data_IF_466882172748
#
_entry.id   IF_466882172748
#
_cell.length_a   1.000
_cell.length_b   1.000
_cell.length_c   1.000
_cell.angle_alpha   90.00
_cell.angle_beta   90.00
_cell.angle_gamma   90.00
#
_symmetry.space_group_name_H-M   'P 1'
#
loop_
_entity.id
_entity.type
_entity.pdbx_description
1 polymer ?
#
# COMPACT_ATOMS: atom_id res chain seq x y z
N UNK A 1 -17.94 1.76 -18.82
CA UNK A 1 -16.32 1.98 -18.76
C UNK A 1 -16.35 0.19 -19.56
N UNK A 2 -15.55 0.61 -20.58
CA UNK A 2 -15.19 -1.08 -21.11
C UNK A 2 -14.36 -1.84 -20.75
N UNK A 3 -14.18 -3.07 -21.09
CA UNK A 3 -13.67 -4.43 -20.14
C UNK A 3 -12.18 -3.58 -20.58
N UNK A 4 -11.42 -3.45 -21.62
CA UNK A 4 -10.05 -2.71 -21.46
C UNK A 4 -9.55 -1.43 -20.72
N UNK A 5 -10.45 -1.05 -20.01
CA UNK A 5 -10.34 0.20 -19.50
C UNK A 5 -10.54 -0.72 -17.92
N UNK A 6 -11.39 -1.11 -17.76
CA UNK A 6 -11.27 -1.70 -16.21
C UNK A 6 -10.21 -2.35 -16.13
N UNK A 7 -9.95 -3.58 -17.12
CA UNK A 7 -8.27 -3.58 -16.71
C UNK A 7 -7.40 -3.02 -16.51
N UNK A 8 -7.40 -1.96 -17.83
CA UNK A 8 -6.12 -1.11 -17.51
C UNK A 8 -5.71 -0.30 -15.78
N UNK A 9 -7.43 0.08 -15.45
CA UNK A 9 -7.14 0.41 -14.23
C UNK A 9 -7.20 -0.53 -13.16
N UNK A 10 -7.40 -1.52 -12.87
CA UNK A 10 -7.09 -2.50 -11.84
C UNK A 10 -5.60 -3.69 -12.21
N UNK A 11 -4.92 -3.09 -12.86
CA UNK A 11 -3.81 -3.74 -13.19
C UNK A 11 -3.08 -4.01 -11.70
N UNK A 12 -3.06 -3.51 -10.66
CA UNK A 12 -2.49 -3.97 -9.72
C UNK A 12 -3.01 -5.49 -9.09
N UNK A 13 -4.69 -5.57 -9.14
CA UNK A 13 -4.85 -6.73 -8.88
C UNK A 13 -5.03 -8.03 -9.49
N UNK A 14 -4.23 -7.91 -10.83
CA UNK A 14 -3.84 -9.47 -11.33
C UNK A 14 -1.95 -9.08 -11.43
N UNK A 15 -1.06 -7.96 -11.80
CA UNK A 15 -0.09 -8.16 -11.55
C UNK A 15 0.24 -8.96 -10.81
N UNK A 16 0.21 -8.37 -8.85
CA UNK A 16 0.98 -8.62 -7.77
C UNK A 16 0.83 -9.72 -7.81
N UNK A 17 -0.85 -10.15 -7.88
CA UNK A 17 -1.15 -11.59 -7.29
C UNK A 17 -0.49 -12.99 -8.87
N UNK A 18 0.12 -12.35 -9.80
CA UNK A 18 0.12 -13.49 -10.30
C UNK A 18 1.73 -13.78 -10.51
N UNK A 19 2.35 -12.74 -10.10
CA UNK A 19 3.61 -12.45 -9.77
C UNK A 19 3.94 -13.61 -8.17
N UNK A 20 2.75 -13.05 -7.44
CA UNK A 20 3.08 -13.90 -6.01
C UNK A 20 2.94 -15.45 -6.10
N UNK A 21 2.26 -15.90 -7.24
CA UNK A 21 1.59 -17.38 -7.29
C UNK A 21 2.86 -17.80 -8.28
N UNK A 22 3.84 -17.32 -9.02
CA UNK A 22 5.13 -17.60 -10.03
C UNK A 22 6.28 -17.71 -8.85
N UNK A 23 6.43 -16.57 -7.86
CA UNK A 23 7.47 -17.05 -7.07
C UNK A 23 7.00 -17.84 -6.10
N UNK A 24 6.21 -18.04 -5.18
CA UNK A 24 5.35 -19.41 -4.64
C UNK A 24 5.57 -20.42 -5.31
N UNK A 25 5.65 -20.44 -6.94
CA UNK A 25 5.32 -22.09 -7.18
C UNK A 25 6.83 -21.90 -7.77
N UNK A 26 7.79 -21.42 -8.09
CA UNK A 26 9.20 -21.21 -8.24
C UNK A 26 9.96 -21.95 -6.60
N UNK A 27 9.57 -20.70 -6.18
CA UNK A 27 10.18 -21.34 -4.54
C UNK A 27 9.45 -22.52 -3.77
N UNK A 28 8.66 -23.23 -4.07
CA UNK A 28 7.94 -24.61 -3.63
C UNK A 28 8.55 -25.48 -4.40
N UNK A 29 9.12 -25.57 -4.80
CA UNK A 29 9.25 -26.61 -5.86
C UNK A 29 10.11 -27.93 -5.16
N UNK A 30 10.76 -27.82 -4.38
CA UNK A 30 11.75 -28.80 -3.61
C UNK A 30 11.58 -29.11 -2.41
N UNK A 31 10.99 -28.25 -1.52
CA UNK A 31 10.84 -28.76 0.16
C UNK A 31 9.39 -28.00 0.96
N UNK A 32 8.57 -28.82 -0.07
CA UNK A 32 7.05 -27.85 0.13
C UNK A 32 6.33 -28.12 2.11
N UNK A 33 6.95 -28.57 2.86
CA UNK A 33 6.70 -28.62 4.19
C UNK A 33 6.69 -27.56 4.98
N UNK A 34 8.34 -27.85 4.78
CA UNK A 34 9.55 -26.53 6.16
C UNK A 34 8.62 -25.09 4.95
N UNK A 35 8.80 -25.22 3.58
CA UNK A 35 8.11 -23.55 3.36
C UNK A 35 6.85 -23.06 3.39
N UNK A 36 5.88 -24.22 4.13
CA UNK A 36 4.62 -23.87 4.30
C UNK A 36 4.53 -23.49 5.64
N UNK A 37 5.67 -23.75 6.54
CA UNK A 37 5.39 -23.61 7.89
C UNK A 37 5.86 -22.31 7.64
N UNK A 38 7.12 -21.82 7.09
CA UNK A 38 8.00 -20.36 6.68
C UNK A 38 6.70 -19.38 6.48
N UNK A 39 5.47 -20.12 5.37
CA UNK A 39 4.57 -18.80 5.25
C UNK A 39 3.46 -18.59 6.48
N UNK A 40 3.00 -19.19 7.30
CA UNK A 40 2.28 -18.72 8.91
C UNK A 40 2.76 -17.97 9.24
N UNK A 41 4.22 -17.26 9.59
CA UNK A 41 4.82 -16.17 10.34
C UNK A 41 5.41 -15.41 8.84
N UNK A 42 5.90 -15.70 8.02
CA UNK A 42 6.25 -14.95 7.12
C UNK A 42 5.46 -13.59 6.50
N UNK A 43 3.93 -14.09 6.41
CA UNK A 43 3.02 -13.69 5.35
C UNK A 43 2.58 -12.54 6.69
N UNK A 44 2.16 -12.66 7.93
CA UNK A 44 1.57 -12.16 9.02
C UNK A 44 2.58 -10.91 9.02
N UNK A 45 3.87 -11.17 9.19
CA UNK A 45 5.04 -10.05 9.29
C UNK A 45 5.28 -9.13 7.65
N UNK A 46 5.22 -10.00 6.85
CA UNK A 46 5.16 -9.28 5.80
C UNK A 46 3.40 -8.24 5.68
N UNK A 47 2.38 -8.92 6.01
CA UNK A 47 1.23 -7.16 6.45
C UNK A 47 1.69 -6.10 7.55
N UNK A 48 2.67 -7.31 8.45
CA UNK A 48 3.51 -5.66 8.96
C UNK A 48 3.91 -4.83 8.56
N UNK A 49 5.16 -5.57 7.75
CA UNK A 49 5.92 -4.81 6.95
C UNK A 49 5.06 -3.32 6.19
N UNK A 50 4.06 -4.25 5.51
CA UNK A 50 3.12 -3.36 4.63
C UNK A 50 2.76 -2.07 5.30
N UNK A 51 1.85 -2.25 6.72
CA UNK A 51 1.08 -1.54 7.31
C UNK A 51 2.23 -0.02 7.71
N UNK A 52 3.59 -0.45 8.07
CA UNK A 52 4.78 0.52 8.06
C UNK A 52 5.01 1.24 6.97
N UNK A 53 5.06 0.70 5.70
CA UNK A 53 5.40 1.01 4.36
C UNK A 53 4.18 1.81 4.16
N UNK A 54 2.95 1.85 4.20
CA UNK A 54 1.94 2.13 3.66
C UNK A 54 1.97 3.49 4.50
N UNK A 55 2.42 3.98 6.16
CA UNK A 55 2.19 4.61 6.95
C UNK A 55 3.73 5.84 6.67
N UNK A 56 5.06 5.18 6.30
CA UNK A 56 5.81 6.10 5.90
C UNK A 56 5.91 6.49 4.70
N UNK A 57 5.49 5.73 3.43
CA UNK A 57 5.54 6.60 2.06
C UNK A 57 4.63 7.36 2.20
N UNK A 58 3.22 6.81 2.46
CA UNK A 58 1.99 8.41 2.85
C UNK A 58 3.12 9.78 3.30
N UNK A 59 3.75 9.36 4.70
CA UNK A 59 3.93 10.73 5.59
C UNK A 59 5.34 11.06 4.66
N UNK A 60 6.16 10.21 4.63
CA UNK A 60 7.20 10.72 3.93
C UNK A 60 8.22 11.11 2.55
N UNK A 61 7.33 9.96 1.80
CA UNK A 61 7.60 10.09 0.63
C UNK A 61 6.52 10.93 -0.30
N UNK A 62 5.21 10.79 0.21
CA UNK A 62 4.23 11.33 -1.33
C UNK A 62 3.36 12.93 -0.46
N UNK A 63 3.55 12.63 0.76
CA UNK A 63 3.73 14.06 1.55
C UNK A 63 5.12 15.19 2.03
N UNK A 64 5.90 14.63 0.89
CA UNK A 64 7.58 15.57 1.18
C UNK A 64 7.46 16.83 1.19
N UNK A 65 7.86 17.31 2.18
CA UNK A 65 7.74 18.62 2.41
C UNK A 65 9.09 19.74 1.68
N UNK A 66 10.23 19.20 1.67
CA UNK A 66 11.59 19.46 0.95
C UNK A 66 10.82 20.09 -0.64
N UNK A 67 12.04 21.05 -0.77
CA UNK A 67 11.67 21.69 -2.13
C UNK A 67 12.43 20.15 -2.72
N UNK A 68 12.26 19.44 -3.94
CA UNK A 68 12.52 19.04 -4.61
C UNK A 68 13.26 19.54 -5.82
N UNK A 69 14.68 20.21 -5.62
CA UNK A 69 14.85 21.07 -6.81
C UNK A 69 14.67 19.97 -8.45
N UNK A 70 14.81 18.86 -8.51
CA UNK A 70 14.76 18.17 -9.91
C UNK A 70 13.25 18.12 -10.10
N UNK A 71 12.31 18.63 -10.99
CA UNK A 71 11.00 18.59 -11.57
C UNK A 71 10.48 17.12 -12.03
N UNK A 72 11.46 16.34 -12.36
CA UNK A 72 11.37 15.36 -12.80
C UNK A 72 10.74 14.00 -11.42
N UNK A 73 12.47 14.32 -10.55
CA UNK A 73 12.30 13.52 -9.20
C UNK A 73 10.84 13.47 -8.45
N UNK A 74 10.69 14.56 -8.18
CA UNK A 74 9.04 15.63 -7.77
C UNK A 74 8.03 14.67 -8.22
N UNK A 75 7.77 14.91 -9.95
CA UNK A 75 6.79 13.96 -10.73
C UNK A 75 7.09 12.77 -10.04
N UNK A 76 7.90 11.85 -10.13
CA UNK A 76 8.25 10.46 -10.05
C UNK A 76 7.71 10.30 -8.70
N UNK A 77 8.04 10.86 -7.84
CA UNK A 77 7.79 10.67 -5.90
C UNK A 77 6.78 10.77 -5.52
N UNK A 78 5.85 11.73 -5.97
CA UNK A 78 4.54 12.52 -5.64
C UNK A 78 3.48 12.73 -6.30
N UNK A 79 3.88 12.55 -7.79
CA UNK A 79 2.84 13.03 -8.80
C UNK A 79 1.58 12.28 -8.59
N UNK A 80 1.39 11.10 -8.67
CA UNK A 80 0.38 10.56 -8.75
C UNK A 80 -0.67 10.74 -7.04
N UNK A 81 -0.06 10.78 -5.71
CA UNK A 81 -0.81 11.39 -4.85
C UNK A 81 -0.80 13.04 -4.93
N UNK A 82 0.42 13.54 -5.33
CA UNK A 82 -0.68 14.95 -5.47
C UNK A 82 -1.49 15.32 -6.78
N UNK A 83 -2.00 14.72 -7.67
CA UNK A 83 -3.06 14.77 -8.54
C UNK A 83 -4.23 13.97 -8.07
N UNK A 84 -4.15 12.94 -7.31
CA UNK A 84 -5.19 12.28 -6.17
C UNK A 84 -5.31 13.47 -5.39
N UNK A 85 -5.04 14.13 -4.57
CA UNK A 85 -5.39 14.70 -3.66
C UNK A 85 -5.89 16.29 -4.41
N UNK A 86 -5.51 16.83 -5.94
CA UNK A 86 -6.15 18.12 -6.35
C UNK A 86 -7.57 17.40 -7.03
N UNK A 87 -7.93 15.81 -7.26
CA UNK A 87 -8.98 15.32 -7.77
C UNK A 87 -9.33 14.27 -6.99
N UNK A 88 -9.62 14.22 -5.95
CA UNK A 88 -9.91 13.42 -4.77
C UNK A 88 -11.29 12.41 -5.63
N UNK A 89 -12.04 12.73 -6.28
CA UNK A 89 -13.19 12.16 -6.75
C UNK A 89 -13.02 11.52 -7.85
N UNK A 90 -12.28 11.59 -9.07
CA UNK A 90 -11.82 10.77 -10.07
C UNK A 90 -11.25 9.77 -9.10
N UNK A 91 -11.47 8.72 -10.02
CA UNK A 91 -11.50 7.54 -9.78
C UNK A 91 -10.41 6.87 -11.06
N UNK A 92 -9.88 7.72 -11.72
CA UNK A 92 -8.71 7.05 -12.18
C UNK A 92 -7.37 7.72 -12.06
N UNK A 93 -7.44 8.77 -10.93
CA UNK A 93 -6.13 8.67 -10.12
C UNK A 93 -6.34 8.11 -8.69
N UNK A 94 -7.41 7.70 -8.27
CA UNK A 94 -6.72 6.51 -6.61
C UNK A 94 -6.13 5.40 -7.00
N UNK A 95 -5.86 4.90 -7.73
CA UNK A 95 -4.95 3.61 -7.63
C UNK A 95 -3.88 3.92 -8.55
N UNK A 96 -3.04 3.23 -7.28
CA UNK A 96 -1.40 3.60 -7.90
C UNK A 96 -0.49 2.87 -9.14
N UNK A 97 -0.26 4.04 -10.01
CA UNK A 97 0.35 2.55 -10.49
C UNK A 97 1.43 1.86 -10.64
N UNK A 98 1.03 0.52 -10.77
CA UNK A 98 2.23 -0.55 -10.82
C UNK A 98 3.40 -0.48 -11.00
N UNK A 99 3.64 -0.02 -11.40
CA UNK A 99 5.41 0.58 -11.80
C UNK A 99 5.74 1.11 -10.78
N UNK A 100 5.02 2.01 -10.03
CA UNK A 100 6.04 2.36 -8.43
C UNK A 100 5.82 1.29 -7.75
N UNK A 101 5.09 0.77 -7.68
CA UNK A 101 4.51 -0.31 -6.92
C UNK A 101 5.85 -1.56 -7.04
N UNK A 102 5.88 -2.00 -8.22
CA UNK A 102 7.18 -2.85 -8.74
C UNK A 102 8.28 -2.76 -8.39
N UNK A 103 8.55 -0.85 -8.53
CA UNK A 103 9.87 -0.53 -8.14
C UNK A 103 10.62 -0.52 -6.48
N UNK A 104 9.08 -0.29 -5.79
CA UNK A 104 9.27 -0.34 -4.29
C UNK A 104 9.31 -1.90 -4.06
N UNK A 105 9.06 -2.97 -4.32
CA UNK A 105 8.68 -4.49 -4.52
C UNK A 105 10.44 -4.94 -4.73
N UNK A 106 10.98 -4.47 -5.98
CA UNK A 106 12.40 -5.31 -6.47
C UNK A 106 13.43 -4.74 -5.45
N UNK A 107 13.14 -3.50 -4.94
CA UNK A 107 14.00 -2.89 -3.40
C UNK A 107 13.69 -3.45 -2.46
N UNK A 108 12.63 -3.72 -1.96
CA UNK A 108 12.10 -4.50 -0.77
C UNK A 108 12.74 -5.81 -0.64
N UNK A 109 12.52 -6.21 -1.79
CA UNK A 109 12.43 -7.83 -2.01
C UNK A 109 14.28 -8.14 -1.42
N UNK A 110 14.94 -6.62 -2.44
CA UNK A 110 16.25 -6.81 -2.53
C UNK A 110 16.58 -7.39 -0.88
N UNK A 111 16.28 -6.19 -0.31
CA UNK A 111 16.12 -6.18 1.27
C UNK A 111 16.10 -7.09 2.33
N UNK A 112 14.68 -7.97 1.49
CA UNK A 112 14.33 -9.17 2.55
C UNK A 112 15.01 -10.52 2.15
N UNK A 113 15.92 -10.79 0.92
CA UNK A 113 16.78 -11.58 0.30
C UNK A 113 18.41 -11.26 1.26
N UNK A 114 18.60 -10.55 1.34
CA UNK A 114 19.58 -9.95 2.37
C UNK A 114 19.06 -10.61 3.81
N UNK A 115 18.48 -10.48 4.35
CA UNK A 115 17.80 -10.19 5.46
C UNK A 115 17.62 -11.72 5.84
N UNK A 116 16.85 -12.29 4.93
CA UNK A 116 16.92 -13.80 5.06
C UNK A 116 17.92 -14.68 4.64
N UNK A 117 18.49 -14.37 3.88
CA UNK A 117 19.31 -15.64 3.16
C UNK A 117 18.68 -16.36 2.69
N UNK A 118 17.50 -16.53 2.59
CA UNK A 118 16.63 -17.37 1.66
C UNK A 118 15.47 -16.99 0.73
N UNK A 119 15.57 -17.49 -0.68
CA UNK A 119 14.69 -17.07 -1.16
C UNK A 119 13.12 -17.55 -0.87
N UNK A 120 12.87 -18.42 0.15
CA UNK A 120 11.74 -18.67 -0.05
C UNK A 120 10.86 -18.29 1.04
N UNK A 121 11.93 -17.81 1.72
CA UNK A 121 11.42 -16.86 3.17
C UNK A 121 11.24 -15.57 2.81
N UNK A 122 12.00 -14.91 1.56
CA UNK A 122 11.69 -12.97 1.63
C UNK A 122 10.64 -13.84 0.32
N UNK A 123 10.25 -14.72 -0.45
CA UNK A 123 8.62 -14.63 -0.73
C UNK A 123 7.89 -14.66 0.00
N UNK A 124 8.26 -15.50 0.83
CA UNK A 124 6.60 -15.71 1.84
C UNK A 124 6.68 -14.34 2.80
N UNK A 125 7.32 -13.41 2.98
CA UNK A 125 6.96 -12.06 3.41
C UNK A 125 6.73 -11.15 2.72
N UNK A 126 7.04 -11.39 0.92
CA UNK A 126 6.86 -10.43 -0.07
C UNK A 126 5.51 -10.75 -0.16
N UNK A 127 4.56 -11.85 -0.41
CA UNK A 127 3.38 -12.21 -0.65
C UNK A 127 2.39 -11.23 0.62
N UNK A 128 2.47 -11.49 1.68
CA UNK A 128 2.50 -10.73 2.69
C UNK A 128 2.45 -9.19 2.50
N UNK A 129 3.40 -8.86 2.31
CA UNK A 129 3.22 -6.95 1.69
C UNK A 129 2.71 -6.62 0.79
N UNK A 130 2.56 -7.68 -0.64
CA UNK A 130 1.44 -7.53 -1.53
C UNK A 130 0.27 -7.52 -1.14
N UNK A 131 0.06 -8.55 -0.51
CA UNK A 131 -1.76 -8.77 0.37
C UNK A 131 -2.25 -7.36 0.87
N UNK A 132 -1.25 -7.02 1.20
CA UNK A 132 -1.46 -5.68 2.36
C UNK A 132 -1.51 -4.29 1.74
N UNK A 133 -0.84 -4.69 0.57
CA UNK A 133 -0.72 -3.42 -0.42
C UNK A 133 -1.91 -3.36 -1.46
N UNK A 134 -2.59 -4.57 -1.83
CA UNK A 134 -3.93 -4.62 -2.59
C UNK A 134 -4.92 -4.15 -1.57
N UNK A 135 -4.78 -4.75 -0.29
CA UNK A 135 -5.87 -4.17 0.70
C UNK A 135 -5.83 -2.85 0.72
N UNK A 136 -4.58 -1.70 1.12
CA UNK A 136 -4.78 -0.39 1.09
C UNK A 136 -5.15 0.06 -0.33
N UNK A 137 -5.06 -0.45 -1.32
CA UNK A 137 -5.54 0.13 -3.01
C UNK A 137 -7.45 -0.21 -3.04
N UNK A 138 -7.68 -1.52 -2.60
CA UNK A 138 -8.84 -1.73 -2.01
C UNK A 138 -10.00 -0.27 -1.42
N UNK A 139 -9.11 -0.62 -0.17
CA UNK A 139 -9.88 0.50 0.92
C UNK A 139 -9.65 1.91 0.40
N UNK A 140 -8.63 2.33 -0.51
CA UNK A 140 -8.12 3.44 -0.81
C UNK A 140 -9.58 4.41 -1.83
N UNK A 141 -9.64 2.94 -2.53
CA UNK A 141 -10.69 3.40 -3.51
C UNK A 141 -12.00 3.28 -3.03
N UNK A 142 -12.31 2.69 -2.21
CA UNK A 142 -13.91 2.27 -1.36
C UNK A 142 -14.01 3.48 -0.86
N UNK A 143 -13.20 4.18 -0.22
CA UNK A 143 -13.16 5.14 0.82
C UNK A 143 -13.65 6.62 -0.02
N UNK A 144 -13.14 6.85 -0.64
CA UNK A 144 -13.47 7.74 -2.06
C UNK A 144 -14.86 7.86 -2.87
N UNK A 145 -15.12 6.34 -3.30
CA UNK A 145 -16.29 6.08 -4.03
C UNK A 145 -17.51 6.56 -3.25
N UNK A 146 -18.66 6.70 -3.46
CA UNK A 146 -19.43 7.06 -3.28
C UNK A 146 -21.15 5.77 -2.63
N UNK A 147 -19.59 5.06 -1.79
CA UNK A 147 -20.75 3.65 -1.39
C UNK A 147 -21.10 3.56 0.32
N UNK A 148 -22.11 3.32 0.55
CA UNK A 148 -22.68 2.94 1.87
C UNK A 148 -21.24 2.30 2.44
N UNK A 149 -20.42 2.77 3.91
CA UNK A 149 -19.70 2.10 4.94
C UNK A 149 -20.34 2.45 6.04
N UNK A 150 -20.07 0.97 7.18
CA UNK A 150 -20.05 0.75 8.46
C UNK A 150 -19.08 0.47 9.07
N UNK A 151 -18.73 0.66 10.81
CA UNK A 151 -17.36 -0.18 11.34
C UNK A 151 -16.58 0.48 11.10
N UNK A 152 -15.45 -0.26 10.49
CA UNK A 152 -14.22 -0.22 9.90
C UNK A 152 -13.95 1.13 8.86
N UNK A 153 -14.91 0.63 7.68
CA UNK A 153 -14.91 1.45 6.43
C UNK A 153 -15.35 2.96 6.76
N UNK A 154 -16.03 2.99 7.63
CA UNK A 154 -16.46 4.41 8.20
C UNK A 154 -15.81 5.32 8.93
N UNK A 155 -14.92 4.69 9.71
CA UNK A 155 -13.58 5.23 10.27
C UNK A 155 -12.56 5.63 9.25
N UNK A 156 -12.18 4.83 8.53
CA UNK A 156 -11.29 4.78 7.83
C UNK A 156 -11.45 5.51 6.44
N UNK A 157 -12.89 5.84 6.36
CA UNK A 157 -13.66 7.21 5.43
C UNK A 157 -13.52 8.33 6.04
N UNK A 158 -13.66 8.38 7.52
CA UNK A 158 -13.92 9.55 7.82
C UNK A 158 -12.06 10.03 8.90
N UNK A 159 -11.22 9.09 8.04
CA UNK A 159 -9.92 9.56 9.13
C UNK A 159 -9.30 9.96 7.73
N UNK A 160 -8.96 9.51 6.46
CA UNK A 160 -8.52 9.65 5.08
C UNK A 160 -9.57 11.05 4.81
N UNK A 161 -10.39 11.21 4.90
CA UNK A 161 -11.50 12.27 4.52
C UNK A 161 -11.02 13.62 5.48
N UNK A 162 -10.16 13.20 6.35
CA UNK A 162 -10.26 14.70 7.45
C UNK A 162 -8.83 15.29 7.11
N UNK A 163 -7.98 13.90 6.57
CA UNK A 163 -6.89 13.83 5.74
C UNK A 163 -6.54 15.15 4.93
N UNK A 164 -7.21 14.50 3.54
CA UNK A 164 -8.23 15.38 2.56
C UNK A 164 -8.34 16.76 2.30
N UNK A 165 -9.33 16.70 3.60
CA UNK A 165 -10.13 18.08 3.51
C UNK A 165 -9.62 18.74 5.05
N UNK A 166 -9.45 18.38 6.01
CA UNK A 166 -9.20 19.41 7.36
C UNK A 166 -7.39 19.61 7.27
N UNK A 167 -6.70 18.25 7.89
CA UNK A 167 -5.71 18.34 7.72
C UNK A 167 -5.01 17.41 7.55
N UNK A 168 -3.52 17.63 6.32
CA UNK A 168 -2.89 17.34 5.35
C UNK A 168 -1.43 16.33 6.45
N UNK A 169 -1.88 16.99 7.61
CA UNK A 169 -0.26 16.27 8.47
C UNK A 169 -0.86 15.03 10.02
N UNK A 170 -1.67 14.80 9.27
CA UNK A 170 -2.40 13.83 10.05
C UNK A 170 -3.06 12.82 9.14
N UNK A 171 -3.47 11.44 9.84
CA UNK A 171 -4.29 10.19 9.19
C UNK A 171 -3.48 10.00 8.00
N UNK A 172 -2.34 9.22 8.45
CA UNK A 172 -1.54 8.82 7.36
C UNK A 172 -2.07 7.34 7.15
N UNK A 173 -2.23 6.58 8.27
CA UNK A 173 -2.61 5.26 8.00
C UNK A 173 -4.18 5.34 6.50
N UNK A 174 -4.23 4.77 6.13
CA UNK A 174 -5.28 4.48 5.58
C UNK A 174 -6.08 3.43 5.93
N UNK A 175 -5.43 2.05 5.87
CA UNK A 175 -6.16 1.24 6.36
C UNK A 175 -5.94 0.82 7.81
N UNK A 176 -5.30 1.07 8.67
CA UNK A 176 -4.76 1.09 10.07
C UNK A 176 -4.26 2.66 10.61
N UNK A 177 -5.04 2.90 12.14
CA UNK A 177 -4.31 4.11 12.45
C UNK A 177 -3.56 3.43 13.37
N UNK A 178 -2.84 2.26 13.35
CA UNK A 178 -1.68 1.58 14.29
C UNK A 178 -0.16 2.59 14.40
N UNK A 179 -0.02 3.24 13.25
CA UNK A 179 1.16 4.05 12.86
C UNK A 179 0.77 5.34 13.61
N UNK A 180 -0.19 5.86 13.39
CA UNK A 180 -1.06 7.23 13.08
C UNK A 180 -0.84 7.66 15.45
N UNK A 181 -1.35 6.72 15.70
CA UNK A 181 -1.23 6.51 17.17
C UNK A 181 0.33 6.34 17.86
N UNK A 182 1.29 5.32 17.17
CA UNK A 182 2.60 5.44 17.44
C UNK A 182 3.39 6.72 17.31
N UNK A 183 2.82 7.49 16.00
CA UNK A 183 4.09 8.91 15.86
C UNK A 183 2.73 9.88 16.20
N UNK A 184 1.89 10.15 17.19
CA UNK A 184 1.28 11.06 17.30
C UNK A 184 0.38 12.14 15.83
N UNK A 185 0.12 11.16 14.96
CA UNK A 185 -0.16 12.11 13.73
C UNK A 185 -2.05 11.37 13.84
N UNK A 186 -2.55 10.57 14.74
CA UNK A 186 -3.83 10.41 14.72
C UNK A 186 -5.29 11.51 14.65
N UNK A 187 -6.23 10.87 14.48
CA UNK A 187 -7.31 11.50 13.96
C UNK A 187 -7.57 12.36 15.07
N UNK A 188 -7.97 13.32 15.77
CA UNK A 188 -8.32 14.03 16.57
C UNK A 188 -9.88 14.02 17.52
N UNK A 189 -9.86 13.00 18.27
CA UNK A 189 -10.96 13.31 19.40
C UNK A 189 -11.75 14.47 19.61
N UNK A 190 -13.05 14.31 18.51
CA UNK A 190 -13.63 15.14 18.86
C UNK A 190 -13.96 15.89 20.47
N UNK A 191 -13.67 17.51 20.80
CA UNK A 191 -13.87 17.51 21.59
C UNK A 191 -15.64 17.63 22.26
N UNK A 192 -15.95 17.06 23.03
CA UNK A 192 -17.33 16.74 23.31
C UNK A 192 -17.35 17.93 24.42
#
# INVERSE_FOLDING_TARGET
>A
MKLKERLYRFRSFWIFPLLAVLLLYVTFRSETQARLLNLVWLFPLGLLIWSLLEYGLHRFVFHIRFKVQNPRLRDVLNASHLSHHAAPRDPTKLLVDPVYGLAISAALFGLLLIAFGDAARAVGAMVGVWTGFLYYEAVHYRVHMNLPGSGLIAWQRRAHFYHHFTNRDRCFGVTTPVWDYVFRTELPRSRR
#
